data_IF_981115293963
#
_entry.id   IF_981115293963
#
_cell.length_a   1.000
_cell.length_b   1.000
_cell.length_c   1.000
_cell.angle_alpha   90.00
_cell.angle_beta   90.00
_cell.angle_gamma   90.00
#
_symmetry.space_group_name_H-M   'P 1'
#
loop_
_entity.id
_entity.type
_entity.pdbx_description
1 polymer ?
#
# COMPACT_ATOMS: atom_id res chain seq x y z
N UNK A 1 -13.51 -2.16 6.87
CA UNK A 1 -11.97 -1.85 5.96
C UNK A 1 -11.88 -0.32 6.31
N UNK A 2 -10.75 0.12 6.74
CA UNK A 2 -10.28 1.25 6.65
C UNK A 2 -9.24 1.23 6.06
N UNK A 3 -9.07 2.66 4.92
CA UNK A 3 -8.17 2.77 4.44
C UNK A 3 -6.74 3.61 5.49
N UNK A 4 -5.51 3.57 5.22
CA UNK A 4 -4.47 4.17 5.15
C UNK A 4 -3.92 4.39 4.10
N UNK A 5 -3.67 6.10 4.29
CA UNK A 5 -3.14 6.50 3.14
C UNK A 5 -1.71 6.78 3.07
N UNK A 6 -0.84 6.07 3.98
CA UNK A 6 0.33 5.79 4.65
C UNK A 6 0.32 3.59 5.28
N UNK A 7 1.90 3.86 5.23
CA UNK A 7 2.39 2.76 6.47
C UNK A 7 0.99 2.94 7.89
N UNK A 8 0.68 1.55 8.07
CA UNK A 8 -0.42 2.14 9.16
C UNK A 8 0.42 2.41 10.39
N UNK A 9 1.07 1.84 10.48
CA UNK A 9 2.34 2.59 11.92
C UNK A 9 2.79 3.64 11.96
N UNK A 10 2.36 4.08 10.80
CA UNK A 10 3.34 5.79 10.78
C UNK A 10 2.59 6.45 11.58
N UNK A 11 3.32 7.57 12.53
CA UNK A 11 2.74 8.57 13.02
C UNK A 11 1.92 9.56 12.20
N UNK A 12 2.03 9.58 10.89
CA UNK A 12 1.78 10.53 9.58
C UNK A 12 0.59 9.57 8.86
N UNK A 13 0.31 8.67 9.35
CA UNK A 13 -0.75 7.93 8.82
C UNK A 13 -2.30 8.79 8.95
N UNK A 14 -2.81 8.79 7.90
CA UNK A 14 -4.25 9.22 7.88
C UNK A 14 -5.00 8.04 7.32
N UNK A 15 -6.05 7.84 8.41
CA UNK A 15 -7.23 6.77 8.50
C UNK A 15 -8.67 7.19 8.13
N UNK A 16 -8.95 6.85 7.13
CA UNK A 16 -10.40 7.39 6.42
C UNK A 16 -11.35 6.14 5.89
N UNK A 17 -12.36 6.29 5.91
CA UNK A 17 -13.46 5.36 5.37
C UNK A 17 -12.78 5.06 3.95
N UNK A 18 -13.40 3.34 3.40
CA UNK A 18 -13.41 3.32 2.12
C UNK A 18 -13.66 4.15 0.61
N UNK A 19 -14.50 4.78 1.15
CA UNK A 19 -15.18 5.45 0.05
C UNK A 19 -14.14 6.67 0.14
N UNK A 20 -13.74 7.93 0.74
CA UNK A 20 -13.25 8.98 1.37
C UNK A 20 -11.59 8.82 0.94
N UNK A 21 -11.12 7.32 1.43
CA UNK A 21 -9.67 7.34 1.65
C UNK A 21 -9.51 6.68 0.22
N UNK A 22 -9.95 5.90 -0.92
CA UNK A 22 -10.51 5.69 -1.90
C UNK A 22 -9.74 6.82 -3.20
N UNK A 23 -10.99 7.78 -2.59
CA UNK A 23 -10.43 9.71 -3.20
C UNK A 23 -9.77 10.29 -2.74
N UNK A 24 -9.24 9.67 -1.80
CA UNK A 24 -7.85 10.87 -0.89
C UNK A 24 -6.62 10.40 -1.19
N UNK A 25 -6.69 8.89 -2.14
CA UNK A 25 -5.46 8.34 -2.50
C UNK A 25 -4.98 9.16 -3.86
N UNK A 26 -3.32 9.43 -3.75
CA UNK A 26 -2.62 10.10 -4.75
C UNK A 26 -2.28 8.37 -5.38
N UNK A 27 -2.68 8.21 -6.44
CA UNK A 27 -2.77 7.11 -7.48
C UNK A 27 -1.23 7.38 -8.17
N UNK A 28 -1.24 8.38 -8.77
CA UNK A 28 -0.02 8.66 -9.28
C UNK A 28 1.48 8.06 -8.38
N UNK A 29 1.37 8.81 -7.28
CA UNK A 29 2.89 8.75 -6.30
C UNK A 29 2.37 7.03 -6.03
N UNK A 30 1.46 6.80 -5.76
CA UNK A 30 1.87 5.10 -4.96
C UNK A 30 2.09 3.99 -6.52
N UNK A 31 1.35 4.56 -7.27
CA UNK A 31 1.96 3.54 -8.58
C UNK A 31 3.30 3.95 -9.21
N UNK A 32 4.03 5.07 -8.96
CA UNK A 32 5.39 5.45 -9.06
C UNK A 32 6.42 4.05 -9.63
N UNK A 33 6.81 4.02 -10.32
CA UNK A 33 7.97 3.28 -10.25
C UNK A 33 8.94 3.70 -9.63
N UNK A 34 9.38 4.85 -9.86
CA UNK A 34 10.52 5.11 -9.30
C UNK A 34 10.16 6.26 -8.28
N UNK A 35 10.46 6.74 -6.96
CA UNK A 35 9.94 7.27 -5.84
C UNK A 35 11.23 8.17 -5.55
N UNK A 36 11.99 7.89 -5.85
CA UNK A 36 13.35 8.61 -5.04
C UNK A 36 13.89 9.29 -5.94
N UNK A 37 13.72 9.99 -7.03
CA UNK A 37 14.51 11.00 -8.16
C UNK A 37 13.46 12.39 -7.86
N UNK A 38 14.16 12.79 -6.61
CA UNK A 38 13.07 13.99 -6.25
C UNK A 38 14.40 14.51 -5.40
N UNK A 39 14.71 15.92 -5.66
CA UNK A 39 15.87 16.71 -5.49
C UNK A 39 15.77 16.80 -3.85
N UNK A 40 14.38 17.18 -2.90
CA UNK A 40 14.28 17.32 -1.68
C UNK A 40 14.25 15.92 -1.00
N UNK A 41 14.68 16.11 0.21
CA UNK A 41 14.55 15.22 1.19
C UNK A 41 13.10 14.78 1.44
N UNK A 42 12.57 16.03 2.25
CA UNK A 42 11.42 15.91 2.21
C UNK A 42 10.24 14.75 1.63
N UNK A 43 10.28 15.70 0.24
CA UNK A 43 10.00 14.99 -0.88
C UNK A 43 9.84 13.02 -0.72
N UNK A 44 11.37 12.88 -0.49
CA UNK A 44 11.60 11.48 -0.70
C UNK A 44 10.84 10.88 0.32
N UNK A 45 10.95 11.21 1.66
CA UNK A 45 10.11 10.46 2.38
C UNK A 45 8.88 10.77 2.62
N UNK A 46 8.02 12.10 1.73
CA UNK A 46 6.40 11.54 1.81
C UNK A 46 6.39 10.16 0.78
N UNK A 47 7.25 9.98 -0.30
CA UNK A 47 6.31 9.57 -1.35
C UNK A 47 6.87 8.10 -1.11
N UNK A 48 7.94 7.93 0.22
CA UNK A 48 8.76 6.98 0.49
C UNK A 48 7.12 6.24 1.07
N UNK A 49 6.33 7.13 1.97
CA UNK A 49 5.54 6.24 3.09
C UNK A 49 4.11 6.21 2.13
N UNK A 50 3.83 6.89 1.25
CA UNK A 50 2.41 7.16 0.28
C UNK A 50 2.40 5.88 -0.25
N UNK A 51 3.82 5.66 -0.82
CA UNK A 51 3.90 4.34 -1.85
C UNK A 51 3.29 3.27 -0.54
N UNK A 52 3.52 3.26 0.85
CA UNK A 52 3.05 2.14 1.89
C UNK A 52 1.83 2.45 1.95
N UNK A 53 0.70 2.98 1.29
CA UNK A 53 -0.55 3.05 1.80
C UNK A 53 -1.40 1.48 1.88
N UNK A 54 -2.14 1.37 2.94
CA UNK A 54 -2.40 -0.20 3.22
C UNK A 54 -4.06 0.03 3.46
N UNK A 55 -5.03 -0.71 3.16
CA UNK A 55 -6.46 -1.48 3.25
C UNK A 55 -6.72 -2.56 4.24
N UNK A 56 -6.78 -1.99 5.32
CA UNK A 56 -7.07 -2.42 6.72
C UNK A 56 -8.45 -3.17 6.89
N UNK A 57 -8.60 -4.70 6.76
CA UNK A 57 -9.60 -5.21 7.04
C UNK A 57 -9.78 -6.07 8.19
N UNK A 58 -10.84 -5.91 8.99
CA UNK A 58 -11.32 -6.50 10.51
C UNK A 58 -11.08 -8.07 9.96
N UNK A 59 -10.47 -8.79 10.74
CA UNK A 59 -10.67 -10.39 10.93
C UNK A 59 -9.54 -11.16 10.26
N UNK A 60 -10.29 -11.06 8.86
CA UNK A 60 -9.45 -11.60 7.55
C UNK A 60 -9.66 -11.58 6.51
N UNK A 61 -9.69 -11.54 5.24
CA UNK A 61 -9.95 -11.43 3.91
C UNK A 61 -10.51 -12.74 3.22
N UNK A 62 -11.96 -13.20 3.22
CA UNK A 62 -12.18 -14.56 2.81
C UNK A 62 -11.53 -15.01 1.42
N UNK A 63 -10.86 -16.14 1.20
CA UNK A 63 -10.36 -16.91 0.30
C UNK A 63 -11.24 -16.38 -1.27
N UNK A 64 -12.78 -16.71 -0.92
CA UNK A 64 -13.32 -15.81 -2.35
C UNK A 64 -12.43 -14.54 -2.90
N UNK A 65 -12.49 -13.65 -2.55
CA UNK A 65 -11.73 -12.41 -2.89
C UNK A 65 -10.55 -12.42 -3.30
N UNK A 66 -9.41 -13.74 -3.17
CA UNK A 66 -8.03 -13.66 -3.82
C UNK A 66 -8.47 -14.17 -4.57
N UNK A 67 -8.19 -13.36 -5.48
CA UNK A 67 -7.76 -14.26 -7.81
C UNK A 67 -6.28 -15.03 -7.65
N UNK A 68 -5.28 -15.17 -6.82
CA UNK A 68 -4.47 -15.91 -7.15
C UNK A 68 -3.13 -15.00 -6.37
N UNK A 69 -2.02 -15.81 -6.17
CA UNK A 69 -0.81 -14.99 -5.80
C UNK A 69 0.70 -15.53 -6.60
N UNK A 70 1.69 -14.60 -6.27
CA UNK A 70 2.51 -14.96 -6.83
C UNK A 70 3.76 -15.24 -5.85
N UNK A 71 4.48 -16.23 -6.22
CA UNK A 71 5.54 -16.65 -5.67
C UNK A 71 7.05 -16.16 -6.06
N UNK A 72 7.93 -15.88 -4.78
CA UNK A 72 9.02 -14.92 -5.18
C UNK A 72 10.12 -15.32 -5.92
N UNK A 73 10.11 -16.42 -6.20
CA UNK A 73 11.11 -17.64 -6.72
C UNK A 73 10.01 -18.97 -7.45
N UNK A 74 11.26 -19.71 -8.18
CA UNK A 74 10.89 -20.74 -8.57
C UNK A 74 10.92 -22.55 -7.34
N UNK A 75 11.90 -22.20 -6.46
CA UNK A 75 11.92 -22.63 -5.20
C UNK A 75 10.83 -22.80 -4.45
N UNK A 76 10.24 -21.32 -4.12
CA UNK A 76 8.75 -21.11 -3.43
C UNK A 76 7.74 -22.02 -4.12
N UNK A 77 7.42 -21.83 -5.48
CA UNK A 77 6.73 -22.59 -6.41
C UNK A 77 6.50 -23.63 -6.40
N UNK A 78 7.86 -24.74 -5.67
CA UNK A 78 8.06 -26.03 -5.75
C UNK A 78 7.62 -26.08 -4.48
N UNK A 79 7.77 -25.86 -3.82
CA UNK A 79 7.37 -25.53 -1.80
C UNK A 79 5.54 -25.70 -1.71
N UNK A 80 4.79 -25.54 -2.81
CA UNK A 80 3.56 -25.49 -2.90
C UNK A 80 3.14 -26.44 -3.42
#
# INVERSE_FOLDING_TARGET
MIISDRNAASDWARFNTVIDGLAALDKDKIYARYWTNVDNQYDLWENKSIKCAEVLIPDRVEPKYIVGAYVANQTALEAF
#
